data_IF_770297772206
#
_entry.id   IF_770297772206
#
_cell.length_a   1.000
_cell.length_b   1.000
_cell.length_c   1.000
_cell.angle_alpha   90.00
_cell.angle_beta   90.00
_cell.angle_gamma   90.00
#
_symmetry.space_group_name_H-M   'P 1'
#
loop_
_entity.id
_entity.type
_entity.pdbx_description
1 polymer ?
#
# COMPACT_ATOMS: atom_id res chain seq x y z
N UNK A 1 67.33 6.28 -19.50
CA UNK A 1 67.63 6.46 -18.45
C UNK A 1 65.97 6.60 -17.86
N UNK A 2 65.11 5.72 -16.82
CA UNK A 2 64.02 5.03 -17.35
C UNK A 2 63.19 5.97 -16.47
N UNK A 3 62.00 5.34 -17.19
CA UNK A 3 60.27 5.84 -17.13
C UNK A 3 59.75 6.61 -15.34
N UNK A 4 59.45 7.65 -14.75
CA UNK A 4 58.93 7.85 -13.36
C UNK A 4 57.55 7.48 -13.32
N UNK A 5 57.07 5.92 -13.61
CA UNK A 5 55.87 5.85 -13.22
C UNK A 5 55.78 5.85 -11.94
N UNK A 6 54.55 6.88 -11.79
CA UNK A 6 53.81 7.17 -10.71
C UNK A 6 53.16 5.92 -10.24
N UNK A 7 53.93 5.59 -9.02
CA UNK A 7 52.98 4.75 -8.14
C UNK A 7 51.98 5.44 -6.82
N UNK A 8 50.91 6.67 -7.34
CA UNK A 8 49.88 6.74 -6.54
C UNK A 8 49.77 5.44 -5.79
N UNK A 9 50.44 5.34 -4.10
CA UNK A 9 49.61 3.98 -3.53
C UNK A 9 48.34 4.57 -3.45
N UNK A 10 47.65 3.43 -4.50
CA UNK A 10 46.02 3.46 -3.98
C UNK A 10 46.29 3.00 -2.55
N UNK A 11 45.57 3.60 -1.87
CA UNK A 11 45.22 3.75 -0.25
C UNK A 11 44.13 2.67 -0.60
N UNK A 12 44.20 1.73 -0.99
CA UNK A 12 43.07 0.08 -0.98
C UNK A 12 42.92 -0.09 0.87
N UNK A 13 42.48 1.07 1.54
CA UNK A 13 42.54 1.34 3.10
C UNK A 13 41.51 -0.22 3.06
N UNK A 14 42.19 -1.47 2.83
CA UNK A 14 41.43 -2.55 3.18
C UNK A 14 40.78 -3.37 4.85
N UNK A 15 41.02 -2.20 5.42
CA UNK A 15 40.61 -2.35 6.91
C UNK A 15 39.37 -1.93 6.96
N UNK A 16 38.35 -1.32 6.08
CA UNK A 16 36.81 -0.85 6.29
C UNK A 16 36.36 -1.59 5.47
N UNK A 17 35.04 -2.63 6.48
CA UNK A 17 34.41 -3.92 5.96
C UNK A 17 33.25 -2.93 4.86
N UNK A 18 33.21 -3.62 3.79
CA UNK A 18 32.78 -2.97 3.01
C UNK A 18 31.03 -2.89 2.91
N UNK A 19 30.36 -3.09 3.98
CA UNK A 19 29.10 -3.19 4.16
C UNK A 19 28.89 -1.60 5.24
N UNK A 20 30.22 -1.03 6.24
CA UNK A 20 30.37 -0.31 6.76
C UNK A 20 30.42 1.08 5.51
N UNK A 21 31.44 0.77 4.69
CA UNK A 21 32.06 1.62 3.62
C UNK A 21 30.48 2.11 2.61
N UNK A 22 29.64 0.62 2.73
CA UNK A 22 28.47 1.50 2.07
C UNK A 22 27.58 2.28 2.82
N UNK A 23 27.10 1.76 4.56
CA UNK A 23 26.83 2.38 5.37
C UNK A 23 27.02 4.08 5.33
N UNK A 24 28.34 4.15 5.28
CA UNK A 24 28.90 5.65 5.60
C UNK A 24 28.28 6.53 4.44
N UNK A 25 27.93 6.10 2.70
CA UNK A 25 27.65 6.64 1.98
C UNK A 25 26.36 7.09 1.81
N UNK A 26 26.16 5.62 2.27
CA UNK A 26 24.09 5.92 1.78
C UNK A 26 23.58 6.92 3.19
N UNK A 27 23.94 6.86 4.35
CA UNK A 27 23.77 7.53 5.74
C UNK A 27 24.14 8.63 5.56
N UNK A 28 25.35 9.59 4.87
CA UNK A 28 25.81 10.69 5.23
C UNK A 28 25.55 11.17 3.35
N UNK A 29 26.43 10.60 2.34
CA UNK A 29 26.02 11.46 1.19
C UNK A 29 24.65 11.47 0.28
N UNK A 30 24.27 10.18 0.33
CA UNK A 30 22.86 9.60 -0.18
C UNK A 30 21.69 9.75 0.68
N UNK A 31 21.44 10.40 1.43
CA UNK A 31 20.51 10.04 2.84
C UNK A 31 18.76 10.49 2.21
N UNK A 32 18.89 11.29 1.85
CA UNK A 32 17.68 11.81 0.77
C UNK A 32 17.10 10.93 -0.63
N UNK A 33 18.21 10.03 -1.04
CA UNK A 33 17.95 9.32 -2.32
C UNK A 33 17.37 7.59 -1.47
N UNK A 34 18.21 7.49 -0.72
CA UNK A 34 18.08 6.61 1.03
C UNK A 34 16.30 6.88 1.24
N UNK A 35 15.77 7.82 1.50
CA UNK A 35 14.53 7.83 1.98
C UNK A 35 13.35 8.21 0.76
N UNK A 36 13.79 8.39 -0.49
CA UNK A 36 12.67 8.52 -1.36
C UNK A 36 12.45 7.14 -2.06
N UNK A 37 13.80 6.56 -2.04
CA UNK A 37 13.55 4.92 -2.12
C UNK A 37 12.82 4.06 -1.10
N UNK A 38 12.85 4.11 0.47
CA UNK A 38 11.41 3.95 1.57
C UNK A 38 10.19 4.45 1.03
N UNK A 39 9.82 5.77 0.26
CA UNK A 39 8.77 6.39 0.08
C UNK A 39 7.87 5.52 -1.40
N UNK A 40 9.28 5.20 -2.25
CA UNK A 40 9.19 4.48 -3.14
C UNK A 40 8.73 3.11 -2.98
N UNK A 41 9.30 2.32 -1.91
CA UNK A 41 8.96 0.93 -1.50
C UNK A 41 7.66 0.77 -0.95
N UNK A 42 7.11 2.20 0.07
CA UNK A 42 5.71 1.96 0.47
C UNK A 42 5.17 2.08 -0.37
N UNK A 43 5.04 3.24 -1.25
CA UNK A 43 3.67 3.21 -2.17
C UNK A 43 3.57 1.72 -3.58
N UNK A 44 5.16 1.21 -3.28
CA UNK A 44 5.02 -0.26 -4.12
C UNK A 44 3.90 -1.03 -3.32
N UNK A 45 4.71 -0.95 -2.03
CA UNK A 45 3.04 -2.12 -1.49
C UNK A 45 1.79 -1.95 -1.28
N UNK A 46 1.29 -0.51 -1.14
CA UNK A 46 0.03 0.27 -1.32
C UNK A 46 -0.32 -0.39 -2.64
N UNK A 47 0.15 -0.25 -3.48
CA UNK A 47 0.18 -0.66 -4.93
C UNK A 47 -0.61 -1.88 -4.81
N UNK A 48 0.38 -2.74 -4.52
CA UNK A 48 0.32 -4.08 -4.93
C UNK A 48 -1.32 -4.79 -4.11
N UNK A 49 -1.69 -4.03 -3.10
CA UNK A 49 -2.78 -4.48 -1.97
C UNK A 49 -3.97 -4.03 -3.34
N UNK A 50 -4.09 -2.59 -3.56
CA UNK A 50 -5.40 -2.00 -4.02
C UNK A 50 -4.82 -2.77 -5.23
N UNK A 51 -4.58 -3.28 -5.70
CA UNK A 51 -4.15 -3.87 -7.25
C UNK A 51 -4.90 -5.08 -7.51
N UNK A 52 -4.75 -5.78 -6.29
CA UNK A 52 -5.76 -7.06 -6.22
C UNK A 52 -6.50 -7.09 -4.99
N UNK A 53 -6.82 -6.47 -4.50
CA UNK A 53 -8.16 -5.99 -4.03
C UNK A 53 -9.44 -5.74 -4.84
N UNK A 54 -10.11 -7.00 -5.38
CA UNK A 54 -10.84 -7.42 -5.87
C UNK A 54 -12.35 -7.10 -5.34
N UNK A 55 -13.33 -5.64 -5.59
CA UNK A 55 -14.63 -5.73 -5.21
C UNK A 55 -15.77 -6.96 -5.44
N UNK A 56 -16.34 -7.76 -4.71
CA UNK A 56 -16.86 -8.75 -5.47
C UNK A 56 -18.43 -8.42 -6.46
N UNK A 57 -18.23 -8.39 -7.47
CA UNK A 57 -20.12 -8.16 -7.88
C UNK A 57 -21.32 -8.53 -7.57
N UNK A 58 -22.17 -8.02 -7.63
CA UNK A 58 -23.66 -8.95 -6.37
C UNK A 58 -23.49 -9.19 -5.23
N UNK A 59 -22.73 -8.20 -4.13
CA UNK A 59 -22.72 -7.87 -3.09
C UNK A 59 -24.00 -6.89 -2.88
N UNK A 60 -24.61 -6.94 -2.59
CA UNK A 60 -25.57 -6.34 -1.87
C UNK A 60 -25.29 -5.59 -0.67
N UNK A 61 -24.66 -4.18 -0.51
CA UNK A 61 -24.32 -3.35 0.09
C UNK A 61 -25.45 -2.46 0.43
N UNK A 62 -25.49 -2.98 2.13
CA UNK A 62 -26.65 -2.45 2.72
C UNK A 62 -26.37 -0.88 3.08
N UNK A 63 -27.31 0.10 2.56
CA UNK A 63 -27.17 1.84 3.00
C UNK A 63 -28.03 2.12 3.86
N UNK A 64 -27.15 2.00 5.08
CA UNK A 64 -27.69 2.04 6.70
C UNK A 64 -28.89 3.31 6.66
N UNK A 65 -28.12 4.22 6.25
CA UNK A 65 -29.17 5.97 5.85
C UNK A 65 -30.83 5.52 5.40
N UNK A 66 -30.30 4.52 4.55
CA UNK A 66 -31.59 3.88 3.54
C UNK A 66 -32.57 3.36 4.50
N UNK A 67 -31.89 2.62 5.14
CA UNK A 67 -32.74 0.84 6.04
C UNK A 67 -33.39 1.82 7.01
N UNK A 68 -32.38 2.77 8.05
CA UNK A 68 -33.69 3.25 9.49
C UNK A 68 -34.32 4.01 8.72
N UNK A 69 -34.17 5.32 8.08
CA UNK A 69 -35.39 6.23 7.38
C UNK A 69 -36.52 5.41 6.96
N UNK A 70 -36.57 3.98 6.79
CA UNK A 70 -37.76 2.95 5.46
C UNK A 70 -39.38 3.29 7.05
N UNK A 71 -40.13 3.69 6.34
CA UNK A 71 -41.57 4.58 6.84
C UNK A 71 -42.64 2.99 6.79
N UNK A 72 -42.97 2.87 7.48
CA UNK A 72 -44.30 1.63 7.49
C UNK A 72 -44.97 1.24 6.42
N UNK A 73 -45.64 2.25 6.18
CA UNK A 73 -46.14 2.43 5.22
C UNK A 73 -45.41 1.81 3.58
N UNK A 74 -43.86 1.99 3.66
CA UNK A 74 -43.05 0.91 2.47
C UNK A 74 -42.75 -0.54 2.80
N UNK A 75 -43.63 -0.44 4.00
CA UNK A 75 -43.09 -2.21 4.57
C UNK A 75 -43.97 -3.40 4.65
N UNK A 76 -45.75 -2.80 4.53
CA UNK A 76 -46.66 -3.64 4.96
C UNK A 76 -47.90 -3.36 4.23
N UNK A 77 -48.70 -3.62 3.55
CA UNK A 77 -49.63 -3.05 2.80
C UNK A 77 -50.57 -4.48 3.51
N UNK A 78 -52.02 -3.13 4.35
CA UNK A 78 -52.82 -4.20 5.27
C UNK A 78 -54.07 -4.45 3.79
N UNK A 79 -54.20 -5.52 3.47
CA UNK A 79 -55.02 -6.00 3.06
C UNK A 79 -55.99 -6.55 4.03
N UNK A 80 -56.96 -6.48 3.71
CA UNK A 80 -58.19 -6.88 4.36
C UNK A 80 -58.76 -8.36 3.53
N UNK A 81 -58.39 -9.09 4.18
CA UNK A 81 -59.04 -10.53 3.49
C UNK A 81 -60.10 -10.86 4.41
N UNK A 82 -61.29 -11.26 3.55
CA UNK A 82 -63.08 -11.74 4.12
C UNK A 82 -62.62 -13.03 4.60
N UNK A 83 -63.14 -13.27 5.89
CA UNK A 83 -63.44 -14.29 6.59
C UNK A 83 -63.74 -15.41 5.81
N UNK A 84 -63.22 -16.82 6.11
CA UNK A 84 -63.69 -17.91 5.54
C UNK A 84 -63.24 -17.72 3.78
N UNK A 85 -62.23 -17.14 3.73
CA UNK A 85 -61.72 -17.54 1.99
C UNK A 85 -60.66 -18.18 2.44
N UNK A 86 -60.32 -19.67 2.23
CA UNK A 86 -58.99 -20.43 2.17
C UNK A 86 -57.96 -19.74 1.76
N UNK A 87 -57.27 -18.88 2.59
CA UNK A 87 -56.00 -18.70 2.20
C UNK A 87 -54.64 -19.00 3.10
#
# INVERSE_FOLDING_TARGET
FPEHITSIPSQLSTDVNNTEALGNLLYTKYFYLFQASGVILLVAMIGAIVLTLREREGVLKQKISRQVQRRREDSVELKKVPPRSGM
#
